data_IF_179291336983
#
_entry.id   IF_179291336983
#
_cell.length_a   1.000
_cell.length_b   1.000
_cell.length_c   1.000
_cell.angle_alpha   90.00
_cell.angle_beta   90.00
_cell.angle_gamma   90.00
#
_symmetry.space_group_name_H-M   'P 1'
#
loop_
_entity.id
_entity.type
_entity.pdbx_description
1 polymer ?
#
# COMPACT_ATOMS: atom_id res chain seq x y z
N UNK A 1 44.56 -2.02 -22.53
CA UNK A 1 43.37 -2.45 -21.06
C UNK A 1 43.24 -3.22 -21.24
N UNK A 2 43.16 -4.29 -20.33
CA UNK A 2 42.23 -5.92 -20.46
C UNK A 2 40.66 -5.27 -19.91
N UNK A 3 39.39 -5.20 -20.19
CA UNK A 3 38.10 -5.43 -19.88
C UNK A 3 38.38 -6.35 -18.83
N UNK A 4 37.91 -5.98 -17.52
CA UNK A 4 37.83 -6.94 -16.46
C UNK A 4 36.56 -7.44 -16.80
N UNK A 5 36.31 -9.32 -16.98
CA UNK A 5 35.36 -9.64 -17.20
C UNK A 5 34.37 -9.41 -16.27
N UNK A 6 33.14 -9.80 -16.89
CA UNK A 6 31.50 -9.01 -16.32
C UNK A 6 31.71 -9.83 -14.86
N UNK A 7 31.21 -8.92 -13.84
CA UNK A 7 31.33 -9.61 -12.76
C UNK A 7 30.03 -10.58 -12.51
N UNK A 8 30.09 -11.73 -12.71
CA UNK A 8 28.90 -12.89 -12.52
C UNK A 8 28.09 -12.91 -11.19
N UNK A 9 26.70 -12.82 -11.74
CA UNK A 9 25.92 -12.69 -10.22
C UNK A 9 25.73 -13.74 -9.31
N UNK A 10 26.31 -15.47 -9.74
CA UNK A 10 26.46 -16.36 -9.32
C UNK A 10 27.53 -17.04 -9.75
N UNK A 11 28.94 -17.43 -9.46
CA UNK A 11 30.07 -18.14 -9.75
C UNK A 11 29.47 -19.69 -10.41
N UNK A 12 29.88 -19.71 -11.60
CA UNK A 12 29.37 -20.79 -12.54
C UNK A 12 27.97 -20.59 -13.06
N UNK A 13 27.03 -19.57 -12.64
CA UNK A 13 26.10 -19.98 -13.61
C UNK A 13 26.23 -18.83 -14.95
N UNK A 14 25.25 -18.82 -15.88
CA UNK A 14 25.01 -17.43 -16.67
C UNK A 14 24.21 -16.55 -15.78
N UNK A 15 24.07 -15.30 -16.18
CA UNK A 15 23.35 -14.37 -15.44
C UNK A 15 22.06 -14.49 -15.52
N UNK A 16 21.34 -14.75 -17.15
CA UNK A 16 19.80 -14.94 -17.26
C UNK A 16 19.31 -16.10 -16.11
N UNK A 17 20.11 -16.80 -16.12
CA UNK A 17 19.54 -18.23 -15.49
C UNK A 17 19.73 -17.97 -14.05
N UNK A 18 20.60 -16.70 -13.64
CA UNK A 18 20.56 -16.63 -12.42
C UNK A 18 19.26 -15.53 -12.20
N UNK A 19 19.16 -14.60 -12.92
CA UNK A 19 18.02 -13.74 -13.11
C UNK A 19 16.65 -14.76 -13.15
N UNK A 20 16.19 -15.65 -13.98
CA UNK A 20 15.47 -16.37 -13.81
C UNK A 20 14.97 -17.23 -12.56
N UNK A 21 16.19 -17.90 -11.59
CA UNK A 21 16.01 -18.42 -10.21
C UNK A 21 15.54 -17.42 -9.38
N UNK A 22 16.19 -16.10 -9.35
CA UNK A 22 15.62 -15.19 -8.59
C UNK A 22 14.44 -14.49 -8.74
N UNK A 23 13.86 -14.36 -9.73
CA UNK A 23 12.69 -14.10 -9.95
C UNK A 23 11.50 -15.50 -9.46
N UNK A 24 11.84 -16.30 -9.50
CA UNK A 24 11.20 -17.60 -9.28
C UNK A 24 10.84 -17.67 -7.53
N UNK A 25 12.04 -16.99 -7.43
CA UNK A 25 11.80 -16.84 -5.49
C UNK A 25 11.07 -15.67 -4.85
N UNK A 26 9.89 -15.96 -3.66
CA UNK A 26 9.20 -15.10 -3.23
C UNK A 26 9.80 -13.53 -2.60
N UNK A 27 8.90 -12.63 -3.00
CA UNK A 27 9.72 -11.32 -2.51
C UNK A 27 9.56 -11.24 -1.52
N UNK A 28 9.00 -11.89 -0.32
CA UNK A 28 9.50 -11.71 1.34
C UNK A 28 10.77 -12.72 1.69
N UNK A 29 12.06 -13.03 0.49
CA UNK A 29 13.12 -13.67 0.85
C UNK A 29 13.53 -12.58 0.30
N UNK A 30 13.49 -10.87 -0.59
CA UNK A 30 14.77 -10.13 -1.29
C UNK A 30 15.34 -9.80 -0.15
N UNK A 31 14.75 -9.18 0.83
CA UNK A 31 15.52 -8.39 1.65
C UNK A 31 17.20 -9.69 2.64
N UNK A 32 16.95 -10.65 2.82
CA UNK A 32 17.70 -11.74 3.08
C UNK A 32 18.88 -12.18 1.90
N UNK A 33 18.31 -12.09 0.30
CA UNK A 33 18.55 -12.39 -0.82
C UNK A 33 19.96 -10.83 -0.87
N UNK A 34 19.77 -9.80 -0.51
CA UNK A 34 20.22 -8.53 -0.55
C UNK A 34 21.86 -8.66 0.05
N UNK A 35 21.54 -9.38 1.18
CA UNK A 35 22.66 -9.07 2.00
C UNK A 35 23.43 -10.40 1.46
N UNK A 36 22.99 -10.60 0.59
CA UNK A 36 24.08 -12.10 0.20
C UNK A 36 25.41 -11.40 -0.46
N UNK A 37 24.96 -10.49 -1.58
CA UNK A 37 26.34 -9.72 -2.04
C UNK A 37 25.62 -8.73 -2.75
N UNK A 38 26.62 -7.37 -2.91
CA UNK A 38 26.12 -6.47 -3.89
C UNK A 38 25.67 -6.64 -4.89
N UNK A 39 26.02 -7.69 -5.87
CA UNK A 39 25.82 -8.14 -7.21
C UNK A 39 23.84 -8.74 -6.84
N UNK A 40 23.48 -9.25 -5.88
CA UNK A 40 22.15 -9.90 -5.59
C UNK A 40 21.08 -8.25 -4.97
N UNK A 41 22.34 -7.29 -4.12
CA UNK A 41 21.67 -6.25 -4.06
C UNK A 41 21.12 -6.12 -5.22
N UNK A 42 21.81 -5.34 -6.16
CA UNK A 42 21.58 -4.84 -7.21
C UNK A 42 20.59 -5.24 -8.61
N UNK A 43 20.69 -6.70 -8.57
CA UNK A 43 19.45 -7.15 -9.51
C UNK A 43 18.44 -6.91 -8.36
N UNK A 44 18.04 -7.27 -7.20
CA UNK A 44 16.84 -6.78 -6.52
C UNK A 44 16.06 -5.87 -6.56
N UNK A 45 17.23 -4.77 -6.37
CA UNK A 45 16.97 -3.41 -7.41
C UNK A 45 16.89 -2.75 -7.93
N UNK A 46 16.59 -3.77 -9.48
CA UNK A 46 16.33 -3.61 -10.64
C UNK A 46 14.79 -4.28 -10.98
N UNK A 47 14.88 -3.03 -11.95
CA UNK A 47 13.39 -3.77 -13.20
C UNK A 47 13.53 -4.65 -13.50
N UNK A 48 14.97 -5.51 -13.94
CA UNK A 48 15.48 -6.08 -14.56
C UNK A 48 13.99 -7.52 -14.28
N UNK A 49 14.30 -7.81 -12.75
CA UNK A 49 13.64 -8.91 -12.03
C UNK A 49 12.50 -8.68 -12.37
N UNK A 50 11.56 -7.69 -12.05
CA UNK A 50 10.06 -7.65 -12.31
C UNK A 50 9.83 -7.85 -13.64
N UNK A 51 10.47 -7.00 -14.25
CA UNK A 51 9.92 -7.62 -16.11
C UNK A 51 10.23 -8.77 -16.18
N UNK A 52 11.29 -9.89 -15.78
CA UNK A 52 11.41 -11.37 -16.11
C UNK A 52 10.24 -11.80 -14.65
N UNK A 53 10.22 -11.70 -13.85
CA UNK A 53 8.51 -11.96 -13.36
C UNK A 53 7.36 -12.03 -13.99
N UNK A 54 7.19 -10.61 -14.38
CA UNK A 54 5.69 -10.51 -15.44
C UNK A 54 5.71 -11.22 -16.73
N UNK A 55 7.16 -11.84 -17.66
CA UNK A 55 7.04 -12.84 -18.53
C UNK A 55 6.78 -13.78 -18.20
N UNK A 56 6.80 -14.45 -16.88
CA UNK A 56 7.30 -15.67 -16.25
C UNK A 56 5.96 -15.88 -15.77
N UNK A 57 5.11 -15.25 -15.73
CA UNK A 57 3.49 -15.14 -15.39
C UNK A 57 3.57 -15.27 -13.52
N UNK A 58 4.30 -14.55 -13.02
CA UNK A 58 5.05 -14.68 -11.58
C UNK A 58 4.30 -14.11 -10.88
N UNK A 59 2.65 -13.91 -10.70
CA UNK A 59 1.88 -12.78 -9.49
C UNK A 59 1.98 -13.35 -8.27
N UNK A 60 2.71 -12.30 -7.41
CA UNK A 60 2.44 -12.51 -5.79
C UNK A 60 1.35 -11.27 -5.66
N UNK A 61 0.65 -11.71 -4.83
CA UNK A 61 -0.02 -10.39 -3.30
C UNK A 61 0.91 -10.53 -2.00
N UNK A 62 0.66 -8.93 -1.99
CA UNK A 62 1.45 -8.13 -1.45
C UNK A 62 0.85 -6.91 -0.29
N UNK A 63 0.79 -7.11 0.79
CA UNK A 63 -0.41 -6.61 1.78
C UNK A 63 0.92 -5.35 2.47
N UNK A 64 0.39 -4.18 2.18
CA UNK A 64 1.32 -3.11 2.66
C UNK A 64 0.72 -2.11 3.82
N UNK A 65 1.18 -2.35 4.73
CA UNK A 65 0.34 -1.41 6.12
C UNK A 65 0.94 -0.61 6.47
N UNK A 66 0.32 0.52 6.81
CA UNK A 66 0.96 2.22 7.82
C UNK A 66 0.68 2.46 8.44
N UNK A 67 1.21 3.22 9.72
CA UNK A 67 1.20 3.79 10.58
C UNK A 67 1.60 5.21 10.16
N UNK A 68 1.77 6.17 11.43
CA UNK A 68 2.17 7.36 11.51
C UNK A 68 3.73 7.69 10.72
N UNK A 69 4.38 6.63 11.10
CA UNK A 69 6.11 7.06 10.55
C UNK A 69 6.54 5.59 9.77
N UNK A 70 5.60 4.83 9.69
CA UNK A 70 6.38 3.29 8.94
C UNK A 70 5.10 2.83 8.24
N UNK A 71 6.23 2.08 7.34
CA UNK A 71 5.18 1.15 6.46
C UNK A 71 6.13 -0.21 6.70
N UNK A 72 5.01 -1.12 6.25
CA UNK A 72 5.19 -2.52 6.10
C UNK A 72 4.68 -3.32 5.75
N UNK A 73 5.38 -4.29 4.71
CA UNK A 73 4.88 -5.02 3.89
C UNK A 73 4.72 -6.52 4.96
N UNK A 74 3.09 -7.27 4.58
CA UNK A 74 2.55 -8.06 5.17
C UNK A 74 2.59 -9.80 3.98
N UNK A 75 3.04 -10.63 4.05
CA UNK A 75 2.74 -11.66 3.23
C UNK A 75 2.40 -12.53 4.22
N UNK A 76 0.95 -12.61 4.20
CA UNK A 76 0.08 -13.20 4.62
C UNK A 76 0.18 -15.01 4.34
N UNK A 77 0.56 -15.62 3.18
CA UNK A 77 1.09 -16.81 2.78
C UNK A 77 2.25 -17.40 3.42
N UNK A 78 3.24 -16.72 3.80
CA UNK A 78 4.49 -16.49 4.52
C UNK A 78 4.65 -16.64 6.03
N UNK A 79 3.52 -16.09 6.34
CA UNK A 79 3.42 -15.47 8.08
C UNK A 79 4.33 -14.48 8.51
N UNK A 80 4.93 -13.91 7.41
CA UNK A 80 6.43 -13.10 7.47
C UNK A 80 5.71 -11.08 7.72
N UNK A 81 6.08 -10.51 8.06
CA UNK A 81 6.16 -9.21 8.38
C UNK A 81 7.60 -8.39 7.77
N UNK A 82 7.51 -7.62 7.01
CA UNK A 82 8.62 -6.70 6.79
C UNK A 82 8.60 -5.30 6.63
N UNK A 83 9.38 -4.67 7.55
CA UNK A 83 9.84 -3.26 7.71
C UNK A 83 10.26 -2.71 6.05
N UNK A 84 9.55 -1.86 5.71
CA UNK A 84 9.97 -1.34 4.31
C UNK A 84 11.02 -0.24 4.47
N UNK A 85 11.37 0.75 3.50
CA UNK A 85 12.06 2.45 3.93
C UNK A 85 11.30 3.32 4.54
N UNK A 86 11.60 3.78 5.54
CA UNK A 86 11.04 4.83 6.35
C UNK A 86 10.10 5.50 5.35
N UNK A 87 9.02 6.27 5.73
CA UNK A 87 8.38 6.93 5.05
C UNK A 87 9.15 8.41 4.99
N UNK A 88 9.07 8.99 4.05
CA UNK A 88 9.98 10.07 3.65
C UNK A 88 9.32 11.61 4.46
N UNK A 89 8.08 11.53 4.92
CA UNK A 89 7.41 12.68 5.66
C UNK A 89 6.16 11.72 6.37
N UNK A 90 6.38 12.30 7.59
CA UNK A 90 5.39 12.03 8.88
C UNK A 90 4.13 12.18 8.47
N UNK A 91 3.11 11.45 8.59
CA UNK A 91 1.77 11.59 8.19
C UNK A 91 0.68 10.99 9.01
N UNK A 92 0.22 11.63 9.79
CA UNK A 92 -0.54 10.85 10.72
C UNK A 92 -1.92 10.81 10.38
N UNK A 93 -2.55 11.97 9.88
CA UNK A 93 -3.77 11.38 9.06
C UNK A 93 -3.82 10.97 7.61
N UNK A 94 -3.92 10.17 7.34
CA UNK A 94 -3.80 9.55 5.78
C UNK A 94 -5.26 9.11 5.33
N UNK A 95 -5.37 8.59 3.54
CA UNK A 95 -6.09 7.84 2.92
C UNK A 95 -5.19 6.94 2.20
N UNK A 96 -5.48 5.76 1.82
CA UNK A 96 -4.24 4.77 1.12
C UNK A 96 -5.15 3.97 -0.18
N UNK A 97 -4.58 4.45 -1.55
CA UNK A 97 -5.13 3.18 -2.16
C UNK A 97 -4.24 2.94 -3.06
N UNK A 98 -4.20 1.95 -4.21
CA UNK A 98 -3.36 1.40 -5.21
C UNK A 98 -3.82 1.79 -6.31
N UNK A 99 -3.26 2.56 -7.41
CA UNK A 99 -3.34 2.37 -8.69
C UNK A 99 -2.16 1.99 -9.55
N UNK A 100 -1.85 1.40 -10.42
CA UNK A 100 -1.08 0.55 -11.69
C UNK A 100 0.14 -0.07 -10.91
N UNK A 101 -0.12 -0.58 -9.32
CA UNK A 101 0.74 -0.86 -8.90
C UNK A 101 1.65 -0.23 -7.69
N UNK A 102 1.24 1.39 -7.94
CA UNK A 102 1.77 2.13 -6.84
C UNK A 102 1.15 2.31 -5.94
N UNK A 103 1.64 2.06 -4.57
CA UNK A 103 0.44 3.00 -3.05
C UNK A 103 0.75 4.11 -3.21
N UNK A 104 -0.33 4.92 -3.39
CA UNK A 104 -0.90 6.50 -2.82
C UNK A 104 -1.44 6.54 -1.15
N UNK A 105 -0.30 7.07 -0.57
CA UNK A 105 -0.76 7.96 0.58
C UNK A 105 -1.08 9.41 0.59
N UNK A 106 -2.01 9.57 0.78
CA UNK A 106 -2.52 10.98 0.64
C UNK A 106 -2.89 11.58 2.23
N UNK A 107 -2.28 12.53 2.58
CA UNK A 107 -2.95 12.97 4.26
C UNK A 107 -2.45 14.85 4.24
N UNK A 108 -2.43 14.95 5.71
CA UNK A 108 -2.23 15.81 6.29
C UNK A 108 -0.51 15.60 6.83
N UNK A 109 0.37 16.63 6.47
CA UNK A 109 1.42 16.38 6.76
C UNK A 109 2.09 17.58 7.43
N UNK A 110 2.43 17.49 8.64
CA UNK A 110 3.23 18.59 9.24
C UNK A 110 4.85 19.31 8.84
N UNK A 111 4.63 20.08 8.24
CA UNK A 111 5.98 20.75 7.51
C UNK A 111 6.18 22.08 8.17
N UNK A 112 7.62 22.49 8.27
CA UNK A 112 8.23 23.68 8.90
C UNK A 112 8.85 23.98 7.58
N UNK A 113 8.64 25.28 7.24
CA UNK A 113 9.60 26.19 5.80
C UNK A 113 10.09 27.94 6.56
N UNK A 114 10.91 27.72 6.01
CA UNK A 114 11.85 29.12 6.28
C UNK A 114 11.62 29.91 5.62
N UNK A 115 11.07 31.58 5.69
CA UNK A 115 11.24 32.57 4.30
C UNK A 115 12.26 33.43 4.84
N UNK A 116 12.07 34.99 4.27
CA UNK A 116 13.00 35.91 5.18
C UNK A 116 12.52 36.68 6.22
N UNK A 117 11.30 36.23 6.90
CA UNK A 117 10.37 36.63 7.62
C UNK A 117 10.28 35.64 8.78
N UNK A 118 11.02 34.40 9.05
CA UNK A 118 10.79 33.92 9.84
C UNK A 118 10.32 32.34 9.44
N UNK A 119 10.50 31.32 10.43
CA UNK A 119 10.57 29.37 10.59
C UNK A 119 8.87 29.80 10.86
N UNK A 120 8.19 29.01 9.94
CA UNK A 120 6.32 28.99 10.31
C UNK A 120 6.27 27.81 10.41
N UNK A 121 5.61 26.80 10.59
CA UNK A 121 5.18 25.91 11.07
C UNK A 121 3.32 25.32 10.61
N UNK A 122 3.06 24.82 9.26
CA UNK A 122 1.51 24.52 8.99
C UNK A 122 1.85 23.22 8.50
N UNK A 123 0.09 22.48 8.61
CA UNK A 123 0.05 21.52 8.04
C UNK A 123 -0.59 21.65 6.45
N UNK A 124 0.24 20.69 5.81
CA UNK A 124 -0.22 20.95 4.63
C UNK A 124 -0.68 19.60 3.79
N UNK A 125 -1.10 19.51 2.74
CA UNK A 125 -1.41 17.99 1.91
C UNK A 125 0.16 17.61 1.42
N UNK A 126 -0.12 16.60 1.68
CA UNK A 126 1.35 15.71 1.11
C UNK A 126 0.73 14.50 0.43
N UNK A 127 1.47 14.25 -0.65
CA UNK A 127 0.99 12.81 -1.66
C UNK A 127 2.76 12.05 -1.53
N UNK A 128 2.49 11.19 -1.05
CA UNK A 128 3.45 10.09 -0.79
C UNK A 128 3.06 8.99 -1.80
N UNK A 129 4.39 8.58 -2.57
CA UNK A 129 3.87 7.33 -4.10
C UNK A 129 5.00 6.20 -3.53
N UNK A 130 4.79 5.28 -3.18
CA UNK A 130 5.47 3.99 -2.86
C UNK A 130 5.42 3.13 -4.21
N UNK A 131 6.10 2.84 -4.86
CA UNK A 131 6.70 2.10 -6.27
C UNK A 131 6.80 0.40 -5.54
N UNK A 132 6.44 -0.09 -5.52
CA UNK A 132 6.33 -1.29 -5.33
C UNK A 132 6.85 -2.10 -6.41
N UNK A 133 7.16 -1.73 -7.18
CA UNK A 133 8.28 -2.79 -7.88
C UNK A 133 9.60 -2.29 -7.48
N UNK A 134 9.98 -1.16 -7.43
CA UNK A 134 11.15 -0.90 -7.00
C UNK A 134 11.36 -0.62 -5.51
N UNK A 135 10.24 -0.96 -4.45
CA UNK A 135 10.10 -0.51 -3.07
C UNK A 135 11.18 0.27 -3.10
N UNK A 136 10.41 1.37 -3.40
CA UNK A 136 11.39 2.87 -3.35
C UNK A 136 10.18 3.80 -3.26
N UNK A 137 10.23 4.90 -2.39
CA UNK A 137 8.90 6.38 -2.41
C UNK A 137 9.60 7.13 -3.50
N UNK A 138 8.58 7.70 -4.17
CA UNK A 138 8.85 8.65 -5.00
C UNK A 138 8.97 10.12 -4.25
N UNK A 139 9.45 11.45 -5.03
CA UNK A 139 9.56 12.31 -4.38
C UNK A 139 8.85 12.73 -3.51
N UNK A 140 8.85 13.01 -2.35
CA UNK A 140 6.53 13.66 -1.78
C UNK A 140 6.50 15.11 -2.67
N UNK A 141 5.06 14.80 -2.84
CA UNK A 141 4.25 15.91 -3.33
C UNK A 141 3.19 17.37 -2.15
N UNK A 142 4.43 18.02 -1.82
CA UNK A 142 3.45 18.94 -1.09
C UNK A 142 2.70 19.86 -1.98
N UNK A 143 1.36 20.12 -0.94
CA UNK A 143 0.10 21.13 -2.23
C UNK A 143 0.11 22.21 -1.33
N UNK A 144 0.69 23.43 -1.14
CA UNK A 144 0.41 25.07 -0.34
C UNK A 144 -0.92 25.22 -0.60
N UNK A 145 -1.68 25.35 -1.81
CA UNK A 145 -3.29 25.62 -2.06
C UNK A 145 -4.34 25.12 -1.78
N UNK A 146 -4.13 23.62 -0.96
CA UNK A 146 -4.95 22.56 -0.89
C UNK A 146 -5.50 22.92 0.43
N UNK A 147 -6.32 24.27 1.24
CA UNK A 147 -7.09 24.13 2.77
C UNK A 147 -7.99 23.17 2.78
N UNK A 148 -8.03 22.08 2.62
CA UNK A 148 -9.17 21.41 3.02
C UNK A 148 -8.65 20.74 4.34
N UNK A 149 -9.99 20.52 5.01
CA UNK A 149 -9.96 19.52 6.46
C UNK A 149 -9.38 18.09 6.17
N UNK A 150 -9.58 17.65 7.70
CA UNK A 150 -8.98 16.52 7.78
C UNK A 150 -9.49 15.73 7.12
N UNK A 151 -8.96 14.72 6.09
CA UNK A 151 -9.53 13.52 5.07
C UNK A 151 -10.11 12.50 5.80
N UNK A 152 -11.22 12.33 5.76
CA UNK A 152 -12.29 10.79 5.92
C UNK A 152 -11.26 9.39 5.78
N UNK A 153 -11.70 8.63 6.78
CA UNK A 153 -10.26 7.61 6.93
C UNK A 153 -10.52 6.53 5.21
N UNK A 154 -11.24 7.10 4.20
CA UNK A 154 -11.20 6.11 3.09
C UNK A 154 -11.19 6.57 1.96
N UNK A 155 -10.52 6.13 1.08
CA UNK A 155 -10.11 6.17 -0.47
C UNK A 155 -11.00 5.17 -1.20
N UNK A 156 -11.24 5.45 -2.06
CA UNK A 156 -11.55 4.66 -3.35
C UNK A 156 -11.33 5.04 -5.18
N UNK A 157 -10.76 3.51 -5.76
CA UNK A 157 -9.74 4.29 -6.89
C UNK A 157 -11.40 3.70 -8.08
N UNK A 158 -11.25 4.93 -8.95
CA UNK A 158 -12.48 5.07 -9.90
C UNK A 158 -11.94 5.98 -10.78
N UNK A 159 -12.03 5.20 -12.20
CA UNK A 159 -11.01 5.57 -13.93
C UNK A 159 -9.85 5.94 -13.23
N UNK A 160 -8.95 5.22 -12.66
CA UNK A 160 -7.49 5.47 -12.58
C UNK A 160 -7.59 6.72 -11.53
N UNK A 161 -8.57 7.32 -10.88
CA UNK A 161 -8.09 8.52 -10.06
C UNK A 161 -8.82 7.81 -8.72
N UNK A 162 -8.34 8.80 -7.53
CA UNK A 162 -8.12 8.68 -6.45
C UNK A 162 -9.27 9.51 -5.77
N UNK A 163 -10.53 9.01 -4.96
CA UNK A 163 -11.88 9.98 -4.10
C UNK A 163 -11.53 9.88 -3.12
N UNK A 164 -12.00 10.92 -2.55
CA UNK A 164 -11.73 10.82 -0.92
C UNK A 164 -12.13 11.61 -0.32
N UNK A 165 -12.87 11.63 0.35
CA UNK A 165 -13.87 12.86 1.28
C UNK A 165 -13.04 13.46 2.13
N UNK A 166 -13.16 14.87 2.66
CA UNK A 166 -12.73 15.88 3.55
C UNK A 166 -14.01 15.74 4.66
N UNK A 167 -13.31 15.73 6.09
CA UNK A 167 -14.11 15.76 7.36
C UNK A 167 -15.02 16.76 7.54
N UNK A 168 -14.53 18.18 7.18
CA UNK A 168 -15.22 19.86 7.38
C UNK A 168 -16.37 19.98 6.59
N UNK A 169 -16.18 19.65 4.83
CA UNK A 169 -17.02 20.21 4.22
C UNK A 169 -17.63 19.35 3.58
N UNK A 170 -18.03 18.25 3.55
CA UNK A 170 -18.37 17.06 2.94
C UNK A 170 -17.45 17.15 1.47
N UNK A 171 -16.75 17.62 0.28
CA UNK A 171 -16.67 17.75 -0.51
C UNK A 171 -15.79 16.68 -0.39
N UNK A 172 -16.14 15.92 -2.07
CA UNK A 172 -15.41 14.87 -2.27
C UNK A 172 -14.72 15.50 -3.42
N UNK A 173 -13.01 14.94 -2.87
CA UNK A 173 -11.61 15.37 -3.64
C UNK A 173 -11.29 14.29 -4.86
N UNK A 174 -10.93 14.86 -5.52
CA UNK A 174 -10.59 13.41 -6.95
C UNK A 174 -9.30 14.01 -6.96
N UNK A 175 -8.02 12.91 -6.84
CA UNK A 175 -6.71 12.94 -7.23
C UNK A 175 -6.48 12.52 -8.52
N UNK A 176 -6.02 13.11 -9.29
CA UNK A 176 -5.28 12.58 -10.75
C UNK A 176 -4.08 12.29 -11.13
N UNK A 177 -3.55 10.87 -10.43
CA UNK A 177 -1.99 11.24 -10.42
C UNK A 177 -0.93 11.27 -11.53
N UNK A 178 -1.96 10.93 -13.40
CA UNK A 178 -1.43 11.17 -14.70
C UNK A 178 -0.98 12.92 -14.58
N UNK A 179 -1.93 13.60 -14.22
CA UNK A 179 -1.84 14.98 -14.24
C UNK A 179 -1.45 15.57 -13.44
N UNK A 180 -1.38 15.29 -11.94
CA UNK A 180 -1.22 15.50 -10.80
C UNK A 180 -2.11 16.59 -10.51
N UNK A 181 -3.56 16.34 -10.80
CA UNK A 181 -4.52 17.20 -10.56
C UNK A 181 -5.61 17.27 -9.71
N UNK A 182 -6.29 18.06 -8.62
CA UNK A 182 -6.97 18.10 -7.67
C UNK A 182 -8.66 18.51 -8.22
N UNK A 183 -9.63 18.04 -8.40
CA UNK A 183 -10.58 18.40 -8.78
C UNK A 183 -11.47 18.37 -7.30
N UNK A 184 -12.65 18.97 -7.53
CA UNK A 184 -13.62 18.75 -6.53
C UNK A 184 -14.97 18.32 -7.06
N UNK A 185 -15.76 16.77 -6.87
CA UNK A 185 -16.67 15.74 -7.22
C UNK A 185 -17.53 16.23 -6.22
N UNK A 186 -18.32 16.93 -7.01
CA UNK A 186 -20.03 17.09 -6.63
C UNK A 186 -20.67 15.81 -6.39
N UNK A 187 -20.77 14.94 -7.32
CA UNK A 187 -21.46 13.55 -7.59
C UNK A 187 -21.34 12.84 -6.35
N UNK A 188 -20.09 12.51 -5.77
CA UNK A 188 -20.04 11.91 -4.33
C UNK A 188 -20.38 12.36 -3.30
N UNK A 189 -20.74 13.75 -3.30
CA UNK A 189 -20.75 14.35 -1.99
C UNK A 189 -22.48 14.05 -1.72
N UNK A 190 -23.62 13.30 -2.27
CA UNK A 190 -24.59 13.37 -2.11
C UNK A 190 -24.83 12.45 -0.74
N UNK A 191 -24.05 11.05 -0.81
CA UNK A 191 -24.21 10.52 0.77
C UNK A 191 -22.63 9.53 0.94
N UNK A 192 -22.73 10.06 2.68
CA UNK A 192 -21.59 9.43 3.53
C UNK A 192 -21.25 8.66 3.41
N UNK A 193 -19.87 7.69 2.96
CA UNK A 193 -19.78 6.35 3.25
C UNK A 193 -17.97 6.08 3.81
N UNK A 194 -18.23 4.92 4.64
CA UNK A 194 -17.20 4.65 5.23
C UNK A 194 -17.03 2.93 4.98
N UNK A 195 -15.60 2.91 5.06
CA UNK A 195 -15.36 1.36 4.91
C UNK A 195 -15.91 1.08 3.45
N UNK A 196 -15.00 1.91 2.81
CA UNK A 196 -15.83 1.79 0.93
C UNK A 196 -15.34 0.99 -0.17
N UNK A 197 -15.09 0.52 -0.76
CA UNK A 197 -14.82 -0.02 -1.75
C UNK A 197 -15.31 -0.44 -3.22
N UNK A 198 -14.68 -0.21 -4.25
CA UNK A 198 -15.05 -0.44 -5.46
C UNK A 198 -14.63 -2.12 -6.23
N UNK A 199 -16.21 -2.69 -6.69
CA UNK A 199 -16.32 -3.77 -6.67
C UNK A 199 -17.23 -3.65 -8.37
N UNK A 200 -16.19 -4.13 -9.78
CA UNK A 200 -17.12 -3.96 -11.14
C UNK A 200 -17.69 -2.97 -10.97
N UNK A 201 -16.76 -1.49 -10.90
CA UNK A 201 -17.23 -0.52 -11.41
C UNK A 201 -18.48 0.36 -10.40
N UNK A 202 -18.94 -1.01 -9.45
CA UNK A 202 -20.09 -0.29 -8.11
C UNK A 202 -19.27 -0.15 -6.96
N UNK A 203 -19.98 1.00 -6.41
CA UNK A 203 -19.34 1.55 -4.81
C UNK A 203 -20.22 0.97 -3.94
N UNK A 204 -19.68 0.05 -3.46
CA UNK A 204 -20.12 -0.67 -1.84
C UNK A 204 -19.46 0.33 -0.61
N UNK A 205 -20.62 0.43 0.22
CA UNK A 205 -19.55 0.85 1.60
C UNK A 205 -20.75 0.45 2.56
N UNK A 206 -20.63 0.79 4.14
CA UNK A 206 -20.71 0.42 5.29
C UNK A 206 -22.04 1.43 5.38
N UNK A 207 -22.69 1.53 6.19
CA UNK A 207 -23.59 2.59 6.63
C UNK A 207 -23.80 3.01 8.20
N UNK A 208 -23.08 1.59 9.15
CA UNK A 208 -23.38 1.91 10.48
C UNK A 208 -21.94 1.71 10.68
N UNK A 209 -21.06 2.35 12.14
CA UNK A 209 -20.04 2.75 12.70
C UNK A 209 -19.91 1.47 13.44
N UNK A 210 -19.59 0.23 12.99
CA UNK A 210 -18.80 -0.81 13.12
C UNK A 210 -17.41 -0.87 13.61
N UNK A 211 -17.02 -1.49 14.58
CA UNK A 211 -15.27 -1.54 15.49
C UNK A 211 -14.76 -1.97 14.41
N UNK A 212 -13.50 -1.11 13.61
CA UNK A 212 -12.08 -1.33 13.37
C UNK A 212 -11.94 -2.68 12.59
N UNK A 213 -12.87 -3.50 11.78
CA UNK A 213 -11.98 -4.40 10.65
C UNK A 213 -11.82 -3.85 9.78
N UNK A 214 -10.61 -3.92 9.22
CA UNK A 214 -9.82 -3.19 7.45
C UNK A 214 -9.92 -4.35 6.67
N UNK A 215 -11.36 -4.45 5.44
CA UNK A 215 -10.88 -5.00 4.62
C UNK A 215 -10.06 -4.85 3.46
N UNK A 216 -9.33 -5.61 2.82
CA UNK A 216 -8.52 -5.47 1.13
C UNK A 216 -9.08 -6.68 0.19
N UNK A 217 -9.56 -6.30 -0.74
CA UNK A 217 -9.83 -7.20 -1.49
C UNK A 217 -7.97 -7.44 -2.35
N UNK A 218 -7.57 -9.04 -2.31
CA UNK A 218 -6.54 -9.47 -2.22
C UNK A 218 -7.08 -10.75 -3.49
N UNK A 219 -6.70 -9.82 -4.79
CA UNK A 219 -6.82 -10.48 -6.07
C UNK A 219 -8.37 -11.08 -6.70
N UNK A 220 -9.06 -11.93 -7.60
CA UNK A 220 -10.23 -11.62 -7.96
C UNK A 220 -11.18 -11.97 -6.68
N UNK A 221 -11.11 -13.20 -6.49
CA UNK A 221 -12.12 -13.44 -5.30
C UNK A 221 -11.93 -13.84 -3.75
N UNK A 222 -10.76 -13.23 -3.59
CA UNK A 222 -10.08 -13.28 -2.35
C UNK A 222 -10.02 -11.89 -1.55
N UNK A 223 -10.36 -12.20 -0.10
CA UNK A 223 -10.33 -10.63 0.66
C UNK A 223 -9.29 -10.73 1.98
N UNK A 224 -8.40 -9.98 2.34
CA UNK A 224 -8.10 -10.03 3.76
C UNK A 224 -8.66 -9.23 4.66
N UNK A 225 -9.42 -9.59 6.15
CA UNK A 225 -9.46 -9.34 6.98
C UNK A 225 -8.82 -8.92 7.97
N UNK A 226 -8.68 -7.66 8.41
CA UNK A 226 -7.64 -7.23 9.40
C UNK A 226 -8.60 -6.71 10.48
N UNK A 227 -8.21 -7.80 11.78
CA UNK A 227 -9.33 -6.61 12.99
C UNK A 227 -8.16 -7.63 14.15
N UNK A 228 -8.66 -6.21 15.49
CA UNK A 228 -7.68 -6.61 16.49
C UNK A 228 -8.27 -7.35 17.28
N UNK A 229 -7.71 -8.79 18.18
CA UNK A 229 -8.17 -9.14 18.87
C UNK A 229 -7.26 -9.22 20.50
N UNK A 230 -8.15 -9.41 21.41
CA UNK A 230 -7.16 -9.23 22.63
C UNK A 230 -6.98 -10.80 22.79
N UNK A 231 -5.58 -11.05 23.07
CA UNK A 231 -4.99 -12.60 23.76
C UNK A 231 -3.82 -11.99 25.09
N UNK A 232 -4.52 -12.95 26.40
CA UNK A 232 -3.59 -12.34 27.29
C UNK A 232 -3.52 -10.66 27.67
N UNK A 233 -4.55 -10.17 27.30
CA UNK A 233 -4.29 -8.84 28.16
C UNK A 233 -3.87 -8.19 27.23
N UNK A 234 -3.06 -8.35 26.03
CA UNK A 234 -2.08 -7.97 24.90
C UNK A 234 -3.37 -7.69 23.83
N UNK A 235 -3.08 -6.64 22.39
CA UNK A 235 -3.51 -6.14 21.47
C UNK A 235 -3.14 -7.11 20.49
N UNK A 236 -3.26 -7.35 19.68
CA UNK A 236 -3.04 -8.42 18.50
C UNK A 236 -3.81 -8.09 16.88
N UNK A 237 -2.96 -7.96 16.09
CA UNK A 237 -3.64 -8.16 14.54
C UNK A 237 -3.70 -9.37 14.14
N UNK A 238 -5.05 -9.99 13.90
CA UNK A 238 -5.30 -10.99 13.34
C UNK A 238 -5.54 -10.56 11.88
N UNK A 239 -5.33 -11.43 10.97
CA UNK A 239 -5.37 -11.79 9.20
C UNK A 239 -6.50 -12.97 8.97
N UNK A 240 -7.79 -12.81 8.31
CA UNK A 240 -8.81 -13.65 7.97
C UNK A 240 -8.47 -13.65 6.80
N UNK A 241 -8.06 -14.80 6.21
CA UNK A 241 -8.17 -14.71 4.29
C UNK A 241 -9.60 -14.99 4.19
N UNK A 242 -10.66 -14.43 3.59
CA UNK A 242 -11.76 -14.58 2.99
C UNK A 242 -11.84 -15.21 1.24
N UNK A 243 -12.45 -16.08 0.92
CA UNK A 243 -12.92 -16.40 -0.38
C UNK A 243 -14.26 -16.12 -0.56
N UNK A 244 -14.19 -14.91 -1.95
CA UNK A 244 -16.18 -14.98 -2.12
C UNK A 244 -16.00 -15.76 -3.67
N UNK A 245 -17.70 -15.94 -3.34
CA UNK A 245 -18.32 -16.29 -4.03
C UNK A 245 -19.88 -15.40 -4.88
N UNK A 246 -19.76 -15.29 -6.01
CA UNK A 246 -21.04 -14.51 -6.37
C UNK A 246 -21.98 -15.22 -6.99
N UNK A 247 -23.18 -15.50 -6.14
CA UNK A 247 -24.33 -16.07 -6.58
C UNK A 247 -25.05 -15.43 -7.42
N UNK A 248 -26.70 -16.02 -8.09
CA UNK A 248 -27.38 -15.27 -8.35
C UNK A 248 -28.19 -14.34 -7.76
N UNK A 249 -28.76 -13.22 -8.08
CA UNK A 249 -28.80 -11.86 -7.69
C UNK A 249 -28.34 -10.84 -7.08
N UNK A 250 -26.76 -10.72 -7.43
CA UNK A 250 -25.94 -9.95 -7.26
C UNK A 250 -25.08 -9.74 -5.66
N UNK A 251 -25.80 -11.09 -4.82
CA UNK A 251 -25.09 -11.65 -3.81
C UNK A 251 -23.42 -12.09 -3.71
N UNK A 252 -23.03 -11.31 -2.29
CA UNK A 252 -21.40 -12.76 -2.27
C UNK A 252 -21.90 -12.67 -0.90
N UNK A 253 -20.97 -14.22 -1.11
CA UNK A 253 -20.73 -14.65 0.19
C UNK A 253 -19.26 -15.58 0.23
N UNK A 254 -18.84 -15.23 1.68
CA UNK A 254 -17.54 -15.40 1.58
C UNK A 254 -17.33 -16.47 2.64
N UNK A 255 -16.68 -17.17 2.57
CA UNK A 255 -15.96 -18.71 3.42
C UNK A 255 -14.31 -18.01 4.14
N UNK A 256 -14.34 -18.06 5.48
CA UNK A 256 -13.19 -17.91 5.81
C UNK A 256 -11.73 -19.13 5.59
N UNK A 257 -10.98 -19.09 4.86
CA UNK A 257 -10.05 -20.04 4.53
C UNK A 257 -8.89 -19.96 5.43
N UNK A 258 -8.39 -18.91 6.14
CA UNK A 258 -7.32 -19.05 7.49
C UNK A 258 -8.12 -17.88 8.28
N UNK A 259 -7.35 -18.03 9.50
CA UNK A 259 -7.37 -16.75 10.39
C UNK A 259 -5.98 -16.63 11.49
N UNK A 260 -5.22 -15.88 11.19
CA UNK A 260 -3.33 -16.30 11.87
C UNK A 260 -3.23 -14.80 12.35
N UNK A 261 -2.54 -14.79 13.31
CA UNK A 261 -2.04 -13.45 13.93
C UNK A 261 -0.89 -13.25 13.35
N UNK A 262 -0.54 -12.25 12.67
CA UNK A 262 -0.05 -11.20 12.02
C UNK A 262 0.76 -10.41 12.91
N UNK A 263 0.37 -9.37 13.66
CA UNK A 263 1.04 -9.03 14.99
C UNK A 263 1.13 -9.43 16.02
N UNK A 264 2.09 -9.63 16.77
CA UNK A 264 2.27 -9.97 18.00
C UNK A 264 2.69 -8.72 18.83
N UNK A 265 2.00 -7.97 19.64
CA UNK A 265 2.26 -7.04 20.50
C UNK A 265 3.55 -6.67 20.97
N UNK A 266 4.08 -5.10 20.67
CA UNK A 266 5.59 -5.47 20.98
C UNK A 266 6.38 -3.96 20.03
N UNK A 267 5.33 -3.86 18.57
CA UNK A 267 5.41 -3.00 17.52
C UNK A 267 4.06 -2.44 18.09
N UNK A 268 4.39 -0.86 18.29
CA UNK A 268 3.38 0.18 18.30
C UNK A 268 2.19 0.72 17.36
N UNK A 269 2.63 -0.32 16.45
CA UNK A 269 1.78 -0.35 15.11
C UNK A 269 0.00 0.05 15.10
N UNK A 270 -0.88 1.07 15.95
CA UNK A 270 -1.62 1.24 15.47
C UNK A 270 -1.97 1.04 13.83
N UNK A 271 -2.67 0.16 13.51
CA UNK A 271 -2.95 -0.10 12.32
C UNK A 271 -3.65 1.05 11.53
N UNK A 272 -3.32 2.18 10.81
CA UNK A 272 -3.72 3.12 9.81
C UNK A 272 -4.09 2.87 9.02
N UNK A 273 -3.63 2.83 7.80
CA UNK A 273 -4.29 1.99 6.45
C UNK A 273 -3.59 0.49 6.09
N UNK A 274 -4.18 -0.15 5.18
CA UNK A 274 -3.30 -1.58 4.77
C UNK A 274 -4.31 -1.11 2.86
N UNK A 275 -3.47 -1.52 2.51
CA UNK A 275 -3.89 -1.91 0.91
C UNK A 275 -3.48 -3.15 -0.10
N UNK A 276 -3.81 -3.74 -0.65
CA UNK A 276 -3.04 -5.13 -1.24
C UNK A 276 -2.78 -4.90 -2.84
N UNK A 277 -1.90 -4.92 -3.22
CA UNK A 277 -0.63 -5.11 -4.55
C UNK A 277 -0.69 -6.45 -5.09
N UNK A 278 -1.22 -6.39 -6.39
CA UNK A 278 -0.68 -8.08 -6.95
C UNK A 278 0.54 -7.31 -8.03
N UNK A 279 1.43 -7.77 -7.67
CA UNK A 279 2.89 -7.59 -8.41
C UNK A 279 3.11 -8.41 -9.78
#
# INVERSE_FOLDING_TARGET
MEQSPPSLLIPSLPDDVTVDIVARVPRSHYPSLSLVSKSFRKLIASTKLYKRRSQLGITEHSTYVFNDLEALSIDCTSHTVQAISDMPQRMPSKVANVIDRKVYLIGNSFCRYADEIGSWEAWWKAVMVFDTETQTWEPVMIKHDLRFGALWADTVVMEDKLCMKDFRNQHSLVYEPKEIMWEVNEMLNSEEWQGACVVDDVLYYHDRSGKWSKAVKCGEKKMALFFPEKHDGNEITCCADIVFERRQGGEFWGMMESCDVVVEDGLLFDMVKCVSVTV
#
